data_IF_406076583347
#
_entry.id   IF_406076583347
#
_cell.length_a   1.000
_cell.length_b   1.000
_cell.length_c   1.000
_cell.angle_alpha   90.00
_cell.angle_beta   90.00
_cell.angle_gamma   90.00
#
_symmetry.space_group_name_H-M   'P 1'
#
loop_
_entity.id
_entity.type
_entity.pdbx_description
1 polymer ?
#
# COMPACT_ATOMS: atom_id res chain seq x y z
N UNK A 1 35.10 58.68 -47.85
CA UNK A 1 34.96 58.21 -46.60
C UNK A 1 33.76 57.77 -46.31
N UNK A 2 33.76 55.71 -46.26
CA UNK A 2 32.29 55.40 -46.01
C UNK A 2 32.41 55.00 -44.64
N UNK A 3 31.50 55.56 -43.88
CA UNK A 3 31.34 54.63 -42.38
C UNK A 3 30.54 53.68 -42.51
N UNK A 4 31.15 52.19 -42.40
CA UNK A 4 30.48 51.01 -41.92
C UNK A 4 29.81 51.16 -40.37
N UNK A 5 28.53 51.09 -40.87
CA UNK A 5 27.73 50.59 -39.65
C UNK A 5 27.67 49.59 -39.15
N UNK A 6 28.54 49.37 -37.95
CA UNK A 6 28.37 47.94 -37.07
C UNK A 6 27.00 47.87 -36.79
N UNK A 7 26.63 47.10 -37.48
CA UNK A 7 24.99 46.04 -36.86
C UNK A 7 25.55 45.44 -35.67
N UNK A 8 24.94 45.61 -34.65
CA UNK A 8 24.74 45.40 -33.31
C UNK A 8 24.00 43.97 -33.74
N UNK A 9 24.93 42.77 -33.19
CA UNK A 9 23.90 41.80 -33.08
C UNK A 9 23.17 41.96 -31.70
N UNK A 10 21.89 42.02 -31.80
CA UNK A 10 20.96 42.02 -30.50
C UNK A 10 21.74 40.60 -29.94
N UNK A 11 21.90 40.87 -28.38
CA UNK A 11 21.90 40.41 -27.08
C UNK A 11 20.71 39.13 -27.05
N UNK A 12 19.68 39.46 -27.57
CA UNK A 12 18.33 38.19 -27.45
C UNK A 12 18.97 37.42 -28.79
N UNK A 13 19.54 37.29 -29.90
CA UNK A 13 19.17 36.38 -30.58
C UNK A 13 20.28 35.02 -30.04
N UNK A 14 21.92 35.63 -29.81
CA UNK A 14 22.70 34.73 -29.02
C UNK A 14 21.98 33.63 -27.97
N UNK A 15 21.37 34.06 -26.69
CA UNK A 15 20.65 33.94 -25.87
C UNK A 15 19.46 32.86 -26.33
N UNK A 16 18.11 33.23 -27.46
CA UNK A 16 16.96 32.36 -27.91
C UNK A 16 18.25 31.03 -28.56
N UNK A 17 19.60 30.99 -29.53
CA UNK A 17 20.34 29.99 -29.96
C UNK A 17 20.82 29.07 -29.17
N UNK A 18 21.41 29.70 -28.13
CA UNK A 18 22.46 29.10 -26.69
C UNK A 18 21.27 28.51 -25.47
N UNK A 19 20.86 29.31 -24.89
CA UNK A 19 20.08 29.13 -23.95
C UNK A 19 18.72 28.40 -23.85
N UNK A 20 17.73 28.49 -25.08
CA UNK A 20 17.01 27.82 -25.32
C UNK A 20 16.88 26.45 -25.59
N UNK A 21 17.51 26.12 -26.11
CA UNK A 21 17.89 24.30 -26.33
C UNK A 21 18.75 24.09 -25.25
N UNK A 22 19.59 24.65 -24.25
CA UNK A 22 19.90 23.88 -23.39
C UNK A 22 18.86 23.49 -22.25
N UNK A 23 18.54 24.97 -21.71
CA UNK A 23 17.33 24.76 -20.66
C UNK A 23 16.29 23.59 -21.37
N UNK A 24 15.78 22.88 -22.69
CA UNK A 24 15.27 22.47 -23.05
C UNK A 24 15.94 20.78 -23.00
N UNK A 25 17.15 20.76 -22.86
CA UNK A 25 17.85 19.42 -23.09
C UNK A 25 18.18 19.18 -21.37
N UNK A 26 17.79 20.18 -20.03
CA UNK A 26 17.96 20.01 -18.81
C UNK A 26 16.81 19.74 -18.59
N UNK A 27 15.70 20.52 -19.36
CA UNK A 27 14.08 19.85 -18.79
C UNK A 27 13.57 18.31 -19.20
N UNK A 28 14.40 18.00 -20.44
CA UNK A 28 13.99 16.32 -20.75
C UNK A 28 14.74 16.05 -19.87
N UNK A 29 16.04 16.51 -19.10
CA UNK A 29 16.96 14.90 -18.41
C UNK A 29 16.24 14.82 -17.29
N UNK A 30 15.70 15.89 -16.45
CA UNK A 30 14.78 16.18 -15.43
C UNK A 30 13.59 15.31 -15.59
N UNK A 31 13.02 15.51 -16.73
CA UNK A 31 11.75 14.27 -16.91
C UNK A 31 11.87 13.16 -17.26
N UNK A 32 13.10 12.49 -17.47
CA UNK A 32 13.05 11.43 -17.58
C UNK A 32 13.72 11.14 -16.35
N UNK A 33 14.98 11.55 -16.03
CA UNK A 33 14.56 10.78 -14.48
C UNK A 33 13.75 10.75 -13.16
N UNK A 34 12.72 11.49 -13.46
CA UNK A 34 11.60 11.92 -12.82
C UNK A 34 10.58 10.95 -13.16
N UNK A 35 10.12 10.61 -14.20
CA UNK A 35 9.51 9.17 -15.07
C UNK A 35 10.22 8.10 -14.72
N UNK A 36 11.89 7.94 -14.79
CA UNK A 36 12.78 6.37 -14.47
C UNK A 36 12.11 6.40 -12.56
N UNK A 37 11.84 7.55 -12.08
CA UNK A 37 11.77 7.33 -10.68
C UNK A 37 10.55 6.81 -10.49
N UNK A 38 9.54 7.10 -10.75
CA UNK A 38 8.35 7.13 -10.75
C UNK A 38 8.16 5.65 -11.09
N UNK A 39 8.56 5.24 -12.31
CA UNK A 39 8.21 3.86 -12.90
C UNK A 39 8.73 2.96 -12.03
N UNK A 40 10.08 3.29 -11.53
CA UNK A 40 10.34 2.53 -10.44
C UNK A 40 9.67 2.46 -9.46
N UNK A 41 9.36 3.11 -8.71
CA UNK A 41 8.32 2.77 -7.56
C UNK A 41 6.99 2.48 -7.90
N UNK A 42 6.27 2.55 -9.38
CA UNK A 42 5.33 2.33 -9.73
C UNK A 42 5.18 0.95 -10.09
N UNK A 43 5.91 0.21 -10.23
CA UNK A 43 6.52 -1.02 -10.48
C UNK A 43 7.67 -1.37 -9.80
N UNK A 44 7.45 -2.47 -8.81
CA UNK A 44 7.96 -2.96 -7.91
C UNK A 44 8.31 -4.09 -8.13
N UNK A 45 7.76 -4.59 -9.29
CA UNK A 45 8.90 -5.84 -10.12
C UNK A 45 7.63 -7.13 -9.16
N UNK A 46 7.64 -8.28 -10.26
CA UNK A 46 7.09 -9.67 -9.35
C UNK A 46 7.91 -10.27 -8.91
N UNK A 47 7.43 -10.39 -7.52
CA UNK A 47 8.04 -11.53 -6.26
C UNK A 47 7.45 -12.99 -6.60
N UNK A 48 8.57 -13.45 -6.23
CA UNK A 48 8.07 -14.98 -6.61
C UNK A 48 7.57 -15.41 -5.40
N UNK A 49 6.80 -16.13 -5.68
CA UNK A 49 6.21 -16.78 -4.55
C UNK A 49 6.43 -18.47 -4.26
N UNK A 50 7.05 -18.25 -2.85
CA UNK A 50 8.52 -19.18 -2.95
C UNK A 50 7.03 -20.60 -1.95
N UNK A 51 6.25 -20.36 -1.26
CA UNK A 51 5.32 -21.40 -0.95
C UNK A 51 4.01 -20.98 -1.59
N UNK A 52 2.37 -22.14 -1.10
CA UNK A 52 1.25 -22.09 -1.40
C UNK A 52 0.97 -22.62 -0.17
N UNK A 53 -0.69 -22.52 0.27
CA UNK A 53 -1.39 -22.47 0.96
C UNK A 53 -1.11 -24.05 1.41
N UNK A 54 -0.86 -25.26 0.57
CA UNK A 54 -0.54 -26.65 0.31
C UNK A 54 0.58 -26.96 1.68
N UNK A 55 1.52 -26.00 1.26
CA UNK A 55 2.75 -26.35 2.17
C UNK A 55 2.81 -26.31 3.59
N UNK A 56 1.95 -25.59 3.75
CA UNK A 56 1.13 -25.10 5.52
C UNK A 56 0.24 -26.08 6.00
N UNK A 57 -0.63 -27.29 5.17
CA UNK A 57 -2.04 -28.10 4.71
C UNK A 57 -2.86 -27.24 5.40
N UNK A 58 -2.97 -26.07 4.72
CA UNK A 58 -4.45 -25.33 4.83
C UNK A 58 -5.42 -25.67 3.86
N UNK A 59 -6.44 -25.96 3.37
CA UNK A 59 -7.28 -26.07 2.87
C UNK A 59 -7.43 -24.80 1.85
N UNK A 60 -7.61 -24.97 0.62
CA UNK A 60 -7.50 -23.85 -0.15
C UNK A 60 -8.10 -23.99 -1.48
N UNK A 61 -8.58 -23.21 -1.93
CA UNK A 61 -9.77 -22.59 -3.29
C UNK A 61 -8.32 -21.50 -3.71
N UNK A 62 -8.11 -21.35 -5.24
CA UNK A 62 -7.75 -20.19 -5.69
C UNK A 62 -9.17 -19.51 -6.57
N UNK A 63 -8.97 -18.31 -6.66
CA UNK A 63 -10.02 -17.05 -6.86
C UNK A 63 -9.85 -16.47 -7.49
N UNK A 64 -10.78 -15.48 -8.86
CA UNK A 64 -10.70 -14.46 -9.15
C UNK A 64 -11.83 -13.16 -8.78
N UNK A 65 -11.17 -12.81 -8.02
CA UNK A 65 -12.21 -11.31 -7.23
C UNK A 65 -12.49 -10.36 -8.12
N UNK A 66 -13.35 -10.37 -8.74
CA UNK A 66 -13.91 -8.90 -9.56
C UNK A 66 -13.40 -7.62 -9.31
N UNK A 67 -13.00 -6.78 -10.13
CA UNK A 67 -12.58 -5.65 -9.62
C UNK A 67 -13.21 -4.60 -10.33
N UNK A 68 -13.61 -3.40 -9.82
CA UNK A 68 -13.91 -1.95 -10.50
C UNK A 68 -13.22 -1.60 -11.43
N UNK A 69 -11.68 -1.81 -11.86
CA UNK A 69 -10.96 -1.62 -12.63
C UNK A 69 -10.83 -2.29 -13.50
N UNK A 70 -11.68 -3.37 -14.04
CA UNK A 70 -11.64 -4.48 -14.95
C UNK A 70 -10.90 -5.36 -14.84
N UNK A 71 -10.00 -5.59 -13.61
CA UNK A 71 -8.96 -6.57 -13.97
C UNK A 71 -9.29 -7.85 -12.33
N UNK A 72 -9.24 -9.11 -12.82
CA UNK A 72 -9.63 -9.67 -11.42
C UNK A 72 -8.62 -9.69 -10.75
N UNK A 73 -8.50 -9.56 -9.01
CA UNK A 73 -7.64 -9.65 -7.76
C UNK A 73 -7.76 -11.33 -7.66
N UNK A 74 -6.38 -11.33 -7.86
CA UNK A 74 -6.05 -13.14 -7.55
C UNK A 74 -5.81 -13.13 -5.53
N UNK A 75 -6.73 -14.40 -5.36
CA UNK A 75 -6.82 -14.78 -4.32
C UNK A 75 -6.77 -16.07 -3.80
N UNK A 76 -6.21 -16.64 -2.34
CA UNK A 76 -6.52 -17.79 -2.18
C UNK A 76 -7.91 -18.15 -0.67
N UNK A 77 -8.84 -18.38 -1.11
CA UNK A 77 -9.99 -18.72 0.00
C UNK A 77 -9.62 -19.74 0.71
N UNK A 78 -9.48 -19.50 2.28
CA UNK A 78 -9.17 -20.83 3.22
C UNK A 78 -10.33 -20.73 3.75
N UNK A 79 -10.88 -21.62 3.71
CA UNK A 79 -12.44 -22.12 4.60
C UNK A 79 -11.75 -22.28 5.82
N UNK A 80 -12.62 -21.51 6.84
CA UNK A 80 -12.89 -21.69 8.31
C UNK A 80 -13.95 -22.75 9.38
N UNK A 81 -14.69 -22.46 10.04
CA UNK A 81 -15.62 -23.01 10.29
C UNK A 81 -16.95 -21.67 9.82
N UNK A 82 -17.92 -22.50 9.67
CA UNK A 82 -19.29 -22.25 8.98
C UNK A 82 -19.60 -21.31 9.36
N UNK A 83 -19.48 -20.01 8.85
CA UNK A 83 -20.52 -18.37 9.35
C UNK A 83 -19.60 -18.13 10.41
N UNK A 84 -18.13 -18.91 10.52
CA UNK A 84 -17.28 -17.54 11.06
C UNK A 84 -17.02 -16.09 10.74
N UNK A 85 -16.34 -15.34 11.25
CA UNK A 85 -15.88 -14.37 10.64
C UNK A 85 -14.84 -14.46 9.68
N UNK A 86 -14.98 -12.85 8.81
CA UNK A 86 -13.95 -13.65 7.46
C UNK A 86 -13.05 -12.42 7.92
N UNK A 87 -11.49 -12.63 7.21
CA UNK A 87 -10.67 -12.21 7.61
C UNK A 87 -9.80 -11.90 6.23
N UNK A 88 -9.39 -10.91 5.47
CA UNK A 88 -9.12 -10.58 4.39
C UNK A 88 -7.43 -9.92 4.28
N UNK A 89 -6.41 -11.24 4.08
CA UNK A 89 -5.04 -10.58 4.52
C UNK A 89 -4.20 -10.30 3.40
N UNK A 90 -3.90 -9.22 3.55
CA UNK A 90 -3.56 -8.30 2.11
C UNK A 90 -2.18 -7.87 2.36
N UNK A 91 -1.40 -8.53 2.30
CA UNK A 91 0.51 -8.17 1.54
C UNK A 91 0.65 -6.70 1.08
N UNK A 92 1.92 -6.07 1.70
CA UNK A 92 1.58 -4.93 0.85
C UNK A 92 2.72 -4.42 -0.35
N UNK A 93 3.30 -3.29 -0.65
CA UNK A 93 4.32 -2.81 -1.63
C UNK A 93 5.46 -4.28 -1.45
N UNK A 94 5.78 -4.52 -2.84
CA UNK A 94 6.39 -5.41 -3.00
C UNK A 94 6.32 -6.78 -1.97
N UNK A 95 5.69 -7.45 -1.66
CA UNK A 95 4.90 -8.38 -1.04
C UNK A 95 4.17 -9.00 -1.90
N UNK A 96 4.20 -10.55 -1.44
CA UNK A 96 3.38 -11.80 -2.30
C UNK A 96 2.15 -12.53 -1.26
N UNK A 97 1.02 -12.98 -1.34
CA UNK A 97 0.10 -13.92 -0.51
C UNK A 97 1.13 -14.89 0.17
N UNK A 98 1.89 -15.45 -0.59
CA UNK A 98 3.39 -16.23 0.29
C UNK A 98 3.38 -15.66 1.85
N UNK A 99 3.84 -14.12 1.80
CA UNK A 99 4.44 -13.36 3.08
C UNK A 99 2.99 -13.58 3.99
N UNK A 100 2.03 -13.69 3.82
CA UNK A 100 1.09 -14.03 4.59
C UNK A 100 0.23 -15.11 5.25
N UNK A 101 1.23 -16.48 4.46
CA UNK A 101 0.94 -17.73 5.29
C UNK A 101 1.16 -17.93 6.12
N UNK A 102 2.07 -17.79 7.51
CA UNK A 102 2.13 -17.89 8.70
C UNK A 102 1.28 -17.09 9.58
N UNK A 103 0.86 -15.85 9.28
CA UNK A 103 -0.70 -15.31 9.69
C UNK A 103 -2.11 -16.42 9.34
N UNK A 104 -1.88 -16.35 8.43
CA UNK A 104 -2.92 -17.29 7.63
C UNK A 104 -3.18 -18.70 8.48
N UNK A 105 -1.82 -19.20 9.18
CA UNK A 105 -2.00 -20.55 9.62
C UNK A 105 -2.55 -20.24 11.18
N UNK A 106 -2.13 -18.81 12.24
CA UNK A 106 -2.21 -18.65 13.13
C UNK A 106 -3.72 -17.96 13.27
N UNK A 107 -4.09 -17.15 12.45
CA UNK A 107 -5.98 -17.53 12.65
C UNK A 107 -6.88 -18.21 12.05
N UNK A 108 -6.17 -19.32 10.81
CA UNK A 108 -7.23 -20.44 10.49
C UNK A 108 -7.38 -21.23 12.27
N UNK A 109 -6.03 -21.68 12.68
CA UNK A 109 -6.38 -22.16 13.94
C UNK A 109 -7.60 -21.82 15.09
N UNK A 110 -7.83 -20.62 14.84
CA UNK A 110 -9.01 -19.79 15.68
C UNK A 110 -10.13 -19.97 14.94
N UNK A 111 -10.58 -20.38 13.54
CA UNK A 111 -11.62 -20.98 12.88
C UNK A 111 -12.26 -19.80 12.22
N UNK A 112 -11.11 -19.03 11.79
CA UNK A 112 -11.64 -17.77 11.05
C UNK A 112 -11.44 -18.53 9.33
N UNK A 113 -12.64 -17.75 8.70
CA UNK A 113 -12.60 -18.02 6.98
C UNK A 113 -11.35 -16.84 6.85
N UNK A 114 -10.68 -16.97 6.01
CA UNK A 114 -9.56 -16.71 5.51
C UNK A 114 -9.69 -15.99 3.85
N UNK A 115 -9.44 -15.12 2.99
CA UNK A 115 -9.14 -14.63 2.05
C UNK A 115 -7.91 -13.69 1.64
N UNK A 116 -6.37 -14.57 1.13
CA UNK A 116 -5.50 -13.77 1.17
C UNK A 116 -5.19 -13.21 -0.32
N UNK A 117 -4.78 -12.18 -0.36
CA UNK A 117 -5.35 -11.75 -1.98
C UNK A 117 -3.73 -10.90 -2.38
N UNK A 118 -3.15 -10.58 -3.39
CA UNK A 118 -2.62 -9.80 -4.04
C UNK A 118 -2.61 -8.54 -4.47
N UNK A 119 -1.77 -7.51 -3.57
CA UNK A 119 -2.35 -6.52 -4.54
C UNK A 119 -1.60 -5.83 -5.46
N UNK A 120 -2.40 -4.83 -6.01
CA UNK A 120 -1.93 -3.70 -7.43
C UNK A 120 -0.40 -3.95 -7.70
N UNK A 121 0.34 -4.07 -8.20
CA UNK A 121 1.66 -3.91 -8.38
C UNK A 121 2.69 -4.57 -7.89
N UNK A 122 1.77 -5.70 -6.95
CA UNK A 122 2.93 -6.64 -6.00
C UNK A 122 2.28 -8.37 -6.38
N UNK A 123 2.66 -8.97 -5.56
CA UNK A 123 2.44 -10.13 -5.99
C UNK A 123 3.12 -11.15 -7.23
N UNK A 124 2.89 -12.35 -7.22
CA UNK A 124 4.04 -13.50 -8.74
C UNK A 124 3.15 -12.32 -10.04
N UNK A 125 2.27 -12.27 -10.06
CA UNK A 125 1.59 -11.70 -11.59
C UNK A 125 1.14 -10.17 -11.17
N UNK A 126 2.19 -9.30 -10.82
CA UNK A 126 1.52 -8.11 -10.81
C UNK A 126 0.35 -7.79 -11.59
N UNK A 127 -1.12 -7.12 -11.18
CA UNK A 127 -1.88 -6.40 -12.31
C UNK A 127 -1.70 -5.23 -12.70
N UNK A 128 -0.63 -4.30 -13.24
CA UNK A 128 -0.98 -3.07 -13.20
C UNK A 128 0.21 -2.34 -12.67
N UNK A 129 0.24 -1.28 -12.23
CA UNK A 129 1.14 -0.12 -11.70
C UNK A 129 0.49 -0.09 -10.12
N UNK A 130 1.21 -0.23 -9.18
CA UNK A 130 1.03 0.07 -7.67
C UNK A 130 0.48 1.93 -7.69
N UNK A 131 -0.50 2.13 -7.43
CA UNK A 131 -1.01 3.30 -7.01
C UNK A 131 -0.98 4.06 -5.51
N UNK A 132 0.29 3.49 -4.70
CA UNK A 132 0.50 3.76 -3.61
C UNK A 132 -0.43 3.58 -3.14
N UNK A 133 -1.50 3.35 -2.97
CA UNK A 133 -2.71 3.07 -2.17
C UNK A 133 -4.01 3.71 -2.62
N UNK A 134 -4.09 4.35 -3.60
CA UNK A 134 -5.23 4.93 -4.46
C UNK A 134 -6.03 3.72 -4.89
N UNK A 135 -5.87 3.27 -5.95
CA UNK A 135 -6.35 2.03 -6.55
C UNK A 135 -6.62 1.01 -5.87
N UNK A 136 -5.40 0.36 -5.00
CA UNK A 136 -5.18 -0.41 -3.96
C UNK A 136 -6.72 -0.19 -2.75
N UNK A 137 -6.98 0.82 -2.44
CA UNK A 137 -8.34 1.23 -1.83
C UNK A 137 -9.73 0.49 -2.34
N UNK A 138 -9.60 1.12 -3.84
CA UNK A 138 -10.81 0.44 -4.60
C UNK A 138 -10.88 -1.00 -4.63
N UNK A 139 -9.77 -1.86 -4.93
CA UNK A 139 -9.47 -2.98 -4.80
C UNK A 139 -9.48 -4.00 -3.60
N UNK A 140 -9.45 -3.39 -2.68
CA UNK A 140 -9.58 -3.66 -1.24
C UNK A 140 -11.18 -3.75 -0.75
N UNK A 141 -12.09 -2.43 -1.36
CA UNK A 141 -13.44 -2.42 -1.12
C UNK A 141 -13.95 -3.35 -1.95
N UNK A 142 -13.26 -3.64 -3.17
CA UNK A 142 -14.13 -4.56 -3.96
C UNK A 142 -14.05 -6.13 -3.07
N UNK A 143 -12.80 -6.41 -2.67
CA UNK A 143 -12.61 -7.77 -1.91
C UNK A 143 -13.25 -7.79 -0.77
N UNK A 144 -13.69 -6.31 -0.10
CA UNK A 144 -14.54 -6.53 1.11
C UNK A 144 -15.76 -6.98 0.77
N UNK A 145 -16.71 -6.23 -0.19
CA UNK A 145 -17.70 -6.54 -0.99
C UNK A 145 -17.53 -8.22 -1.24
N UNK A 146 -16.61 -8.20 -1.92
CA UNK A 146 -16.96 -10.25 -2.14
C UNK A 146 -16.72 -11.22 -1.25
N UNK A 147 -16.21 -10.60 0.15
CA UNK A 147 -16.29 -11.13 1.39
C UNK A 147 -17.82 -11.25 2.33
N UNK A 148 -18.32 -10.07 1.88
CA UNK A 148 -19.72 -9.98 2.51
C UNK A 148 -20.67 -10.96 1.87
N UNK A 149 -20.22 -11.07 0.70
CA UNK A 149 -21.11 -11.94 -0.21
C UNK A 149 -21.33 -13.62 -0.03
N UNK A 150 -19.99 -14.10 0.60
CA UNK A 150 -19.71 -14.92 0.56
C UNK A 150 -20.34 -15.77 1.67
N UNK A 151 -21.69 -17.08 0.89
CA UNK A 151 -22.20 -17.79 2.02
C UNK A 151 -21.88 -18.11 3.37
N UNK A 152 -20.19 -18.23 3.19
CA UNK A 152 -19.46 -19.48 4.86
C UNK A 152 -19.30 -18.34 6.00
N UNK A 153 -19.00 -16.84 5.39
CA UNK A 153 -18.90 -15.86 5.71
C UNK A 153 -20.14 -15.78 7.23
N UNK A 154 -19.61 -15.00 8.65
CA UNK A 154 -20.72 -14.21 9.12
C UNK A 154 -20.36 -12.38 8.43
N UNK A 155 -21.70 -11.94 7.71
CA UNK A 155 -20.85 -11.01 6.55
C UNK A 155 -20.84 -9.76 7.38
N UNK A 156 -21.31 -9.65 8.76
CA UNK A 156 -21.56 -8.74 9.99
C UNK A 156 -19.77 -8.59 10.75
N UNK A 157 -19.03 -9.29 10.59
CA UNK A 157 -17.94 -9.56 11.05
C UNK A 157 -16.30 -9.78 10.51
N UNK A 158 -16.19 -8.63 9.94
CA UNK A 158 -15.02 -9.10 9.15
C UNK A 158 -13.92 -8.10 9.72
N UNK A 159 -12.71 -8.43 9.61
CA UNK A 159 -11.42 -8.27 9.86
C UNK A 159 -10.56 -8.41 8.41
N UNK A 160 -9.80 -7.27 8.76
CA UNK A 160 -8.73 -7.33 7.15
C UNK A 160 -7.47 -6.84 7.69
N UNK A 161 -5.85 -7.46 8.10
CA UNK A 161 -4.82 -7.34 7.83
C UNK A 161 -4.18 -6.77 6.86
N UNK A 162 -3.22 -5.57 6.97
CA UNK A 162 -3.07 -5.11 5.75
C UNK A 162 -1.64 -4.66 6.32
N UNK A 163 -0.93 -4.22 5.08
CA UNK A 163 0.88 -4.11 5.52
C UNK A 163 0.99 -2.95 4.24
N UNK A 164 1.74 -1.69 4.88
CA UNK A 164 1.89 -0.67 4.03
C UNK A 164 0.73 -0.07 2.90
N UNK A 165 0.61 0.13 1.98
CA UNK A 165 -0.42 0.48 0.79
C UNK A 165 -1.71 -0.53 1.44
N UNK A 166 -1.10 -1.76 1.68
CA UNK A 166 -2.71 -2.56 1.60
C UNK A 166 -3.50 -2.19 3.26
N UNK A 167 -2.46 -1.73 4.10
CA UNK A 167 -2.68 -0.52 5.23
C UNK A 167 -3.76 0.39 5.09
N UNK A 168 -3.39 0.94 4.37
CA UNK A 168 -4.13 2.09 3.98
C UNK A 168 -5.20 2.30 3.46
N UNK A 169 -5.22 0.86 2.15
CA UNK A 169 -6.54 0.50 2.15
C UNK A 169 -7.71 -0.11 3.01
N UNK A 170 -6.98 -0.94 4.13
CA UNK A 170 -7.48 -1.63 5.36
C UNK A 170 -8.45 -0.54 5.80
N UNK A 171 -7.70 0.62 6.36
CA UNK A 171 -8.06 1.80 6.94
C UNK A 171 -9.09 2.46 6.32
N UNK A 172 -9.00 2.68 4.88
CA UNK A 172 -10.02 3.12 4.56
C UNK A 172 -10.76 2.75 4.01
N UNK A 173 -11.29 1.21 3.62
CA UNK A 173 -12.20 0.55 3.53
C UNK A 173 -12.98 0.31 5.13
N UNK A 174 -12.59 0.20 6.19
CA UNK A 174 -12.92 0.21 7.55
C UNK A 174 -13.49 1.35 7.64
N UNK A 175 -13.05 2.37 7.39
CA UNK A 175 -14.31 3.78 7.27
C UNK A 175 -15.14 3.90 6.44
N UNK A 176 -15.31 3.26 5.45
CA UNK A 176 -16.16 3.09 4.28
C UNK A 176 -17.49 1.67 4.85
N UNK A 177 -17.50 0.57 5.23
CA UNK A 177 -17.47 -0.32 5.68
C UNK A 177 -18.02 -0.80 6.86
N UNK A 178 -19.29 -0.64 7.49
CA UNK A 178 -19.08 -1.03 9.04
C UNK A 178 -19.53 -2.59 8.87
N UNK A 179 -19.49 -3.49 8.19
CA UNK A 179 -19.31 -4.74 8.13
C UNK A 179 -17.86 -4.93 8.88
N UNK A 180 -16.63 -4.42 8.12
CA UNK A 180 -15.38 -4.47 8.93
C UNK A 180 -15.15 -3.75 10.39
N UNK A 181 -15.38 -4.86 11.23
CA UNK A 181 -14.96 -4.43 12.52
C UNK A 181 -13.62 -3.97 13.08
N UNK A 182 -13.17 -5.34 13.08
CA UNK A 182 -11.35 -4.80 13.31
C UNK A 182 -10.11 -5.20 12.46
N UNK A 183 -9.20 -4.22 11.84
CA UNK A 183 -8.11 -4.00 11.24
C UNK A 183 -7.03 -3.74 11.99
N UNK A 184 -6.37 -4.83 11.49
CA UNK A 184 -4.80 -4.37 11.73
C UNK A 184 -4.03 -4.26 10.89
N UNK A 185 -3.20 -3.05 10.82
CA UNK A 185 -2.69 -2.11 10.12
C UNK A 185 -1.32 -1.93 10.25
N UNK A 186 -0.27 -2.84 9.36
CA UNK A 186 1.39 -2.52 9.79
C UNK A 186 2.04 -1.80 8.95
N UNK A 187 2.79 -0.31 9.51
CA UNK A 187 3.20 0.67 8.90
C UNK A 187 2.25 1.24 7.87
N UNK A 188 1.00 1.84 8.48
CA UNK A 188 0.63 2.87 7.90
C UNK A 188 0.76 4.18 7.72
N UNK A 189 -0.03 5.08 6.81
CA UNK A 189 0.68 6.39 7.03
C UNK A 189 -0.67 6.93 6.70
N UNK A 190 -0.41 8.49 6.96
CA UNK A 190 -1.86 9.20 6.87
C UNK A 190 -1.74 9.71 5.20
N UNK A 191 -1.15 9.67 4.45
CA UNK A 191 -1.37 10.49 2.93
C UNK A 191 0.05 9.49 1.99
N UNK A 192 -0.53 9.39 0.77
CA UNK A 192 -0.02 8.53 -0.37
C UNK A 192 1.23 9.36 -0.58
N UNK A 193 1.23 11.07 -0.36
CA UNK A 193 2.56 11.83 -0.36
C UNK A 193 3.64 11.34 0.50
N UNK A 194 3.35 11.08 1.32
CA UNK A 194 3.91 10.32 2.66
C UNK A 194 4.94 8.85 2.42
N UNK A 195 4.03 7.78 1.89
CA UNK A 195 4.46 6.87 1.20
C UNK A 195 5.23 7.21 0.04
N UNK A 196 4.91 7.81 -0.85
CA UNK A 196 5.66 8.37 -1.60
C UNK A 196 7.50 8.70 -1.08
N UNK A 197 7.00 9.75 -0.23
CA UNK A 197 8.49 10.25 0.29
C UNK A 197 9.45 9.34 0.71
N UNK A 198 8.44 8.21 1.71
CA UNK A 198 9.14 7.06 2.29
C UNK A 198 9.86 5.86 1.12
N UNK A 199 9.36 5.40 0.31
CA UNK A 199 9.52 5.26 -1.42
C UNK A 199 11.03 5.77 -1.80
N UNK A 200 11.11 6.83 -1.76
CA UNK A 200 11.92 7.66 -2.54
C UNK A 200 13.49 7.43 -1.92
N UNK A 201 13.25 7.94 -0.54
CA UNK A 201 14.17 7.49 0.67
C UNK A 201 14.52 6.48 0.62
N UNK A 202 14.12 5.41 0.64
CA UNK A 202 14.24 4.06 1.00
C UNK A 202 14.53 3.26 -0.54
N UNK A 203 14.17 2.96 -1.83
CA UNK A 203 14.48 3.03 -2.87
C UNK A 203 16.08 3.71 -3.32
N UNK A 204 16.14 4.67 -3.19
CA UNK A 204 17.21 5.80 -3.93
C UNK A 204 18.27 6.47 -2.91
N UNK A 205 18.02 5.95 -1.92
CA UNK A 205 18.82 6.65 -0.47
C UNK A 205 18.81 8.09 -0.43
N UNK A 206 17.87 8.94 -0.48
CA UNK A 206 17.62 10.02 -1.24
C UNK A 206 16.62 10.88 -0.17
N UNK A 207 16.87 11.30 0.61
CA UNK A 207 15.74 12.59 1.06
C UNK A 207 15.78 14.27 0.73
N UNK A 208 15.08 14.11 0.11
CA UNK A 208 15.02 15.64 -0.36
C UNK A 208 13.55 16.60 -0.88
N UNK A 209 13.47 17.25 -0.04
CA UNK A 209 12.13 18.22 -0.04
C UNK A 209 11.77 18.26 -1.76
N UNK A 210 13.04 19.01 -2.34
CA UNK A 210 12.74 19.01 -3.91
C UNK A 210 12.23 18.29 -4.61
N UNK A 211 13.15 16.99 -4.54
CA UNK A 211 12.94 16.13 -5.45
C UNK A 211 11.89 15.18 -5.11
N UNK A 212 10.76 14.98 -3.73
CA UNK A 212 9.72 14.54 -3.13
C UNK A 212 8.61 15.48 -4.08
N UNK A 213 8.90 16.46 -3.55
CA UNK A 213 8.01 17.49 -4.80
C UNK A 213 8.02 17.60 -5.67
N UNK A 214 8.84 17.60 -6.69
CA UNK A 214 8.76 17.36 -8.28
C UNK A 214 7.75 15.66 -8.44
N UNK A 215 8.48 14.93 -7.75
CA UNK A 215 8.10 13.24 -8.07
C UNK A 215 6.28 13.48 -7.59
N UNK A 216 5.83 14.18 -6.82
CA UNK A 216 4.44 14.17 -6.18
C UNK A 216 3.75 15.08 -7.27
N UNK A 217 4.79 15.88 -7.97
CA UNK A 217 3.84 16.70 -9.01
C UNK A 217 3.58 15.90 -10.30
N UNK A 218 4.61 14.99 -10.54
CA UNK A 218 4.39 14.04 -11.50
C UNK A 218 3.47 12.82 -11.52
N UNK A 219 3.71 12.41 -10.06
CA UNK A 219 2.32 11.37 -9.70
C UNK A 219 1.26 11.88 -9.56
N UNK A 220 0.78 13.09 -9.39
CA UNK A 220 -0.68 14.41 -9.47
C UNK A 220 -0.90 14.02 -10.86
N UNK A 221 0.08 14.41 -11.79
CA UNK A 221 0.13 14.43 -13.49
C UNK A 221 -0.37 12.94 -13.84
N UNK A 222 -0.15 11.95 -13.28
CA UNK A 222 -0.05 10.45 -14.02
C UNK A 222 -1.36 10.27 -13.54
N UNK A 223 -2.42 10.40 -12.17
CA UNK A 223 -2.94 10.11 -12.06
C UNK A 223 -4.44 11.57 -11.79
N UNK A 224 -4.60 12.10 -13.34
CA UNK A 224 -4.75 13.29 -13.04
C UNK A 224 -6.70 13.10 -13.00
N UNK A 225 -7.15 12.31 -13.87
CA UNK A 225 -8.17 11.67 -12.78
C UNK A 225 -8.60 11.80 -11.74
N UNK A 226 -8.05 11.46 -10.93
CA UNK A 226 -8.02 11.21 -9.41
C UNK A 226 -7.69 12.12 -8.44
N UNK A 227 -7.28 13.10 -9.05
CA UNK A 227 -6.93 14.08 -8.27
C UNK A 227 -7.28 14.74 -7.15
N UNK A 228 -8.57 14.80 -7.26
CA UNK A 228 -9.65 15.25 -6.20
C UNK A 228 -9.49 14.41 -4.72
N UNK A 229 -9.14 13.07 -5.04
CA UNK A 229 -8.72 11.53 -3.79
C UNK A 229 -7.53 11.91 -3.43
N UNK A 230 -6.50 12.19 -4.31
CA UNK A 230 -4.96 12.08 -4.18
C UNK A 230 -4.25 12.43 -3.08
N UNK A 231 -5.11 13.92 -2.15
CA UNK A 231 -4.47 14.71 -1.80
C UNK A 231 -5.32 14.23 -0.21
N UNK A 232 -6.44 13.61 -0.33
CA UNK A 232 -7.37 13.68 0.98
C UNK A 232 -6.49 12.53 2.29
N UNK A 233 -6.80 12.96 3.39
CA UNK A 233 -5.70 11.70 4.25
C UNK A 233 -6.63 11.02 4.83
N UNK A 234 -5.91 9.55 5.52
CA UNK A 234 -7.39 8.91 5.83
C UNK A 234 -8.18 9.66 6.74
N UNK A 235 -9.71 8.85 6.58
CA UNK A 235 -10.51 9.83 7.43
C UNK A 235 -10.90 9.01 8.80
N UNK A 236 -9.61 9.44 9.86
CA UNK A 236 -9.13 9.05 11.19
C UNK A 236 -10.56 9.24 12.38
N UNK A 237 -11.63 9.83 11.97
CA UNK A 237 -12.67 10.26 12.48
C UNK A 237 -14.13 9.18 12.19
N UNK A 238 -13.78 8.83 10.76
CA UNK A 238 -14.48 7.66 10.80
C UNK A 238 -14.56 6.23 10.87
N UNK A 239 -13.07 5.86 11.61
CA UNK A 239 -12.64 4.62 12.65
C UNK A 239 -13.35 5.01 14.09
N UNK A 240 -14.24 5.75 14.28
CA UNK A 240 -14.69 5.82 15.89
C UNK A 240 -15.45 4.51 15.53
N UNK A 241 -15.46 3.53 16.85
CA UNK A 241 -16.35 2.12 17.30
C UNK A 241 -15.65 0.86 16.34
N UNK A 242 -14.71 1.27 15.49
CA UNK A 242 -13.41 0.01 15.17
C UNK A 242 -12.32 -0.42 16.11
N UNK A 243 -12.41 -1.51 16.00
CA UNK A 243 -11.23 -2.01 16.79
C UNK A 243 -9.75 -1.81 15.57
N UNK A 244 -8.78 -1.32 16.15
CA UNK A 244 -7.81 -1.09 15.45
C UNK A 244 -6.39 -1.42 16.11
N UNK A 245 -5.46 -2.69 15.17
CA UNK A 245 -4.12 -2.57 15.83
C UNK A 245 -3.40 -2.17 14.77
N UNK A 246 -2.65 -1.09 15.16
CA UNK A 246 -1.87 -0.27 14.65
C UNK A 246 -0.59 -1.01 15.01
N UNK A 247 0.48 -1.17 13.86
CA UNK A 247 1.41 -1.65 13.78
C UNK A 247 2.84 -0.93 13.72
N UNK A 248 4.12 -1.22 14.14
CA UNK A 248 5.07 -0.26 13.51
C UNK A 248 6.30 -1.33 13.31
N UNK A 249 7.11 -1.20 12.59
CA UNK A 249 8.34 -1.78 12.52
C UNK A 249 9.45 -0.72 13.36
N UNK A 250 10.22 -1.34 14.24
CA UNK A 250 11.37 -0.40 14.77
C UNK A 250 12.47 0.27 13.63
N UNK A 251 13.03 -0.49 12.48
CA UNK A 251 13.61 0.23 11.76
C UNK A 251 13.25 1.37 10.37
N UNK A 252 11.84 1.52 10.73
CA UNK A 252 11.43 2.51 9.43
C UNK A 252 11.01 3.68 9.38
N UNK A 253 11.22 4.16 10.24
CA UNK A 253 11.67 5.94 10.44
C UNK A 253 10.61 6.96 10.46
N UNK A 254 10.76 7.41 8.92
CA UNK A 254 9.62 8.11 8.67
C UNK A 254 7.95 7.21 8.70
N UNK A 255 7.81 6.03 8.52
CA UNK A 255 6.54 5.26 8.11
C UNK A 255 6.45 4.91 9.51
N UNK A 256 7.05 4.80 10.40
CA UNK A 256 6.90 4.28 11.71
C UNK A 256 6.65 5.16 12.43
N UNK A 257 6.98 6.85 12.25
CA UNK A 257 6.29 8.15 12.74
C UNK A 257 4.84 8.37 12.33
N UNK A 258 4.90 7.72 10.80
CA UNK A 258 3.36 8.04 10.38
C UNK A 258 2.45 7.19 11.13
N UNK A 259 2.60 5.89 11.44
CA UNK A 259 1.84 4.82 11.96
C UNK A 259 1.63 5.37 13.81
N UNK A 260 2.80 6.36 13.84
CA UNK A 260 2.25 6.82 15.22
C UNK A 260 1.44 7.54 15.44
N UNK A 261 1.29 8.52 14.27
CA UNK A 261 0.47 9.96 14.09
C UNK A 261 -0.84 9.49 13.54
N UNK A 262 -1.06 8.04 13.21
CA UNK A 262 -2.52 7.65 13.38
C UNK A 262 -3.04 6.84 14.09
N UNK A 263 -2.03 6.15 15.00
CA UNK A 263 -2.46 6.09 16.27
C UNK A 263 -2.56 6.77 17.87
N UNK A 264 -2.24 8.10 17.16
CA UNK A 264 -2.10 9.10 18.25
C UNK A 264 -3.95 9.88 17.87
N UNK A 265 -4.15 9.79 16.59
CA UNK A 265 -5.34 10.39 16.12
C UNK A 265 -6.28 9.41 16.50
N UNK A 266 -6.36 8.21 16.70
CA UNK A 266 -7.31 6.82 16.57
C UNK A 266 -7.02 6.37 18.04
N UNK A 267 -6.87 7.25 19.20
CA UNK A 267 -6.62 6.74 20.35
C UNK A 267 -7.32 5.46 21.31
N UNK A 268 -8.16 4.76 20.52
CA UNK A 268 -9.05 4.31 20.81
C UNK A 268 -8.77 2.70 20.44
N UNK A 269 -7.22 2.67 19.50
CA UNK A 269 -6.30 1.72 18.45
C UNK A 269 -5.44 1.36 19.39
N UNK A 270 -5.08 0.33 19.51
CA UNK A 270 -3.88 0.03 20.10
C UNK A 270 -2.65 -0.11 19.17
N UNK A 271 -1.70 -0.21 20.03
CA UNK A 271 0.12 -0.09 19.39
C UNK A 271 0.47 -0.92 19.28
N UNK A 272 1.19 -1.83 18.42
CA UNK A 272 2.55 -2.95 18.55
C UNK A 272 3.32 -2.40 17.95
N UNK A 273 4.88 -3.29 18.21
CA UNK A 273 5.90 -2.81 17.61
C UNK A 273 6.88 -3.86 17.63
N UNK A 274 7.37 -4.22 16.39
CA UNK A 274 8.21 -5.21 16.22
C UNK A 274 9.80 -5.10 15.68
N UNK A 275 10.74 -6.19 16.38
CA UNK A 275 11.64 -5.39 15.86
C UNK A 275 12.72 -5.59 14.64
N UNK A 276 12.06 -5.48 13.34
CA UNK A 276 12.35 -5.45 12.35
C UNK A 276 11.13 -4.73 10.91
N UNK A 277 12.17 -4.06 10.39
CA UNK A 277 11.88 -2.82 9.11
C UNK A 277 10.83 -3.28 8.80
N UNK A 278 10.49 -4.90 8.29
CA UNK A 278 9.18 -5.04 7.49
C UNK A 278 8.83 -6.31 8.15
N UNK A 279 7.78 -6.77 8.26
CA UNK A 279 6.77 -7.90 8.79
C UNK A 279 7.62 -9.17 8.20
N UNK A 280 7.79 -9.07 6.71
CA UNK A 280 8.47 -10.46 6.03
C UNK A 280 10.05 -10.60 6.01
N UNK A 281 10.96 -9.75 7.17
CA UNK A 281 12.20 -9.79 7.59
C UNK A 281 11.92 -10.36 9.39
N UNK A 282 10.57 -10.71 9.64
CA UNK A 282 10.77 -11.46 10.58
C UNK A 282 10.82 -13.00 10.77
N UNK A 283 11.34 -13.15 11.44
CA UNK A 283 11.42 -14.69 11.49
C UNK A 283 11.42 -15.68 13.04
N UNK A 284 11.44 -16.82 12.83
CA UNK A 284 12.07 -17.56 14.20
C UNK A 284 10.74 -17.20 15.19
N UNK A 285 11.21 -17.08 16.71
CA UNK A 285 9.99 -16.90 17.33
C UNK A 285 9.67 -15.25 17.14
N UNK A 286 10.30 -14.42 16.91
CA UNK A 286 9.40 -13.04 16.70
C UNK A 286 8.51 -13.21 15.19
N UNK A 287 8.30 -13.93 14.22
CA UNK A 287 7.55 -14.00 13.76
C UNK A 287 5.94 -14.97 14.17
N UNK A 288 6.36 -15.76 15.16
CA UNK A 288 5.57 -16.32 15.51
C UNK A 288 4.81 -15.45 16.81
N UNK A 289 5.54 -15.00 16.89
CA UNK A 289 4.77 -14.31 17.99
C UNK A 289 4.31 -12.71 17.71
N UNK A 290 4.59 -12.17 16.51
CA UNK A 290 3.73 -11.53 15.32
C UNK A 290 2.56 -11.99 15.46
N UNK A 291 2.41 -13.49 14.59
CA UNK A 291 0.99 -13.94 14.43
C UNK A 291 0.20 -14.28 15.52
N UNK A 292 0.95 -14.87 16.61
CA UNK A 292 -0.26 -15.17 17.60
C UNK A 292 -0.28 -13.54 18.23
N UNK A 293 0.13 -12.03 18.35
CA UNK A 293 -0.35 -11.43 18.44
C UNK A 293 -1.36 -10.58 17.76
N UNK A 294 -1.18 -10.66 16.54
CA UNK A 294 -2.13 -10.24 15.73
C UNK A 294 -3.82 -11.38 15.53
N UNK A 295 -3.47 -12.62 15.67
CA UNK A 295 -4.44 -13.71 15.82
C UNK A 295 -5.84 -13.15 16.87
N UNK A 296 -4.40 -13.03 17.99
CA UNK A 296 -5.32 -12.74 19.66
C UNK A 296 -5.84 -11.37 19.56
N UNK A 297 -5.75 -10.50 18.73
CA UNK A 297 -6.21 -9.23 18.37
C UNK A 297 -7.48 -9.68 17.93
N UNK A 298 -7.74 -10.47 16.81
CA UNK A 298 -8.94 -10.77 15.70
C UNK A 298 -9.69 -11.59 16.54
N UNK A 299 -9.15 -12.48 17.31
CA UNK A 299 -10.15 -13.48 18.02
C UNK A 299 -10.92 -12.45 19.10
N UNK A 300 -10.18 -11.42 19.61
CA UNK A 300 -10.98 -10.88 20.65
C UNK A 300 -11.79 -9.46 20.18
N UNK A 301 -12.04 -9.28 19.14
CA UNK A 301 -12.35 -8.20 18.42
C UNK A 301 -13.55 -8.82 17.44
N UNK A 302 -13.33 -9.98 17.20
CA UNK A 302 -14.40 -10.48 15.84
C UNK A 302 -15.24 -11.81 16.87
N UNK A 303 -14.79 -12.23 17.59
CA UNK A 303 -15.36 -13.53 18.07
C UNK A 303 -16.48 -13.14 19.47
#
# INVERSE_FOLDING_TARGET
MKRRALKGETSSGWFLRTLLPAALILFAVIALVLGFLMHRISYPGPVTESVNPSHYLLPSLELQIPSSHGESIPGWWIPGLKHAPGIILAPGYGMSRSDALSLAVALHQHGFNLLVVDQRGSGSAPRGASTLGLREADDMADTVRFMIGRPENNPERLGIWGVDTSAFAALKSAAAFPEVRAVAADSAYETIDRFLGYRIAEDFGVDNRVLRFACWQVFRLLHIADFRVLDRPLPVEELAGKSILFIRGEGRGALAASTEALHAAAPQGELMTHPTARVHALSGEGLKSYDRQVAGFFHLNLQ
#
